data_IF_458953213901
#
_entry.id   IF_458953213901
#
_cell.length_a   1.000
_cell.length_b   1.000
_cell.length_c   1.000
_cell.angle_alpha   90.00
_cell.angle_beta   90.00
_cell.angle_gamma   90.00
#
_symmetry.space_group_name_H-M   'P 1'
#
loop_
_entity.id
_entity.type
_entity.pdbx_description
1 polymer ?
#
# COMPACT_ATOMS: atom_id res chain seq x y z
N UNK A 1 -5.77 13.90 0.13
CA UNK A 1 -5.12 12.26 0.53
C UNK A 1 -7.40 12.26 0.95
N UNK A 2 -7.40 11.10 0.65
CA UNK A 2 -8.87 10.50 0.88
C UNK A 2 -8.59 9.79 2.24
N UNK A 3 -9.62 9.79 2.98
CA UNK A 3 -9.58 8.40 4.38
C UNK A 3 -9.36 7.17 4.05
N UNK A 4 -10.23 7.21 3.19
CA UNK A 4 -9.45 5.58 2.21
C UNK A 4 -7.68 5.23 1.74
N UNK A 5 -7.54 6.31 1.43
CA UNK A 5 -6.10 6.18 0.91
C UNK A 5 -5.06 6.50 1.93
N UNK A 6 -5.55 7.08 3.20
CA UNK A 6 -4.45 7.49 4.52
C UNK A 6 -4.82 6.28 5.06
N UNK A 7 -5.86 5.09 5.41
CA UNK A 7 -6.20 4.21 5.88
C UNK A 7 -5.29 2.71 5.21
N UNK A 8 -5.37 3.44 3.78
CA UNK A 8 -4.46 1.79 3.20
C UNK A 8 -3.10 2.38 3.59
N UNK A 9 -2.71 4.01 3.80
CA UNK A 9 -1.33 4.10 3.37
C UNK A 9 -0.71 3.43 4.86
N UNK A 10 -1.56 4.14 6.07
CA UNK A 10 -1.05 3.92 7.46
C UNK A 10 -1.17 1.93 7.69
N UNK A 11 -1.62 1.37 6.62
CA UNK A 11 -1.94 -0.21 6.94
C UNK A 11 -0.41 -0.35 6.29
N UNK A 12 -0.08 0.35 4.97
CA UNK A 12 1.81 -0.33 4.03
C UNK A 12 2.29 -0.46 5.17
N UNK A 13 2.10 1.02 6.10
CA UNK A 13 3.55 1.37 7.07
C UNK A 13 3.27 0.46 8.39
N UNK A 14 2.32 0.04 8.77
CA UNK A 14 2.48 -0.85 9.86
C UNK A 14 2.60 -2.20 9.84
N UNK A 15 2.38 -2.69 8.72
CA UNK A 15 2.32 -4.23 8.16
C UNK A 15 4.26 -4.03 7.82
N UNK A 16 4.78 -3.43 7.15
CA UNK A 16 5.75 -3.28 6.83
C UNK A 16 7.20 -2.88 8.43
N UNK A 17 6.41 -2.50 8.80
CA UNK A 17 7.28 -2.42 10.54
C UNK A 17 7.24 -3.69 10.99
N UNK A 18 5.49 -4.62 11.04
CA UNK A 18 5.73 -5.75 12.00
C UNK A 18 6.53 -6.58 11.20
N UNK A 19 6.62 -6.58 9.83
CA UNK A 19 7.05 -7.63 8.70
C UNK A 19 8.38 -7.57 8.36
N UNK A 20 9.63 -6.65 8.85
CA UNK A 20 10.59 -6.12 8.55
C UNK A 20 10.85 -6.03 7.38
N UNK A 21 10.06 -5.09 6.94
CA UNK A 21 10.06 -4.27 5.73
C UNK A 21 9.34 -4.52 4.46
N UNK A 22 8.53 -5.91 4.94
CA UNK A 22 7.81 -6.45 3.92
C UNK A 22 6.37 -5.90 3.37
N UNK A 23 5.90 -5.41 2.48
CA UNK A 23 5.17 -5.10 2.04
C UNK A 23 4.26 -6.04 2.11
N UNK A 24 2.80 -5.26 2.33
CA UNK A 24 1.46 -6.22 2.36
C UNK A 24 1.18 -6.74 0.61
N UNK A 25 0.72 -7.42 0.34
CA UNK A 25 -0.28 -8.03 -0.70
C UNK A 25 -1.37 -7.43 -1.37
N UNK A 26 -1.64 -7.48 -2.26
CA UNK A 26 -3.13 -6.69 -3.13
C UNK A 26 -3.98 -7.30 -2.16
N UNK A 27 -3.64 -8.70 -1.65
CA UNK A 27 -5.22 -9.39 -1.16
C UNK A 27 -5.01 -9.19 0.17
N UNK A 28 -4.14 -9.00 1.09
CA UNK A 28 -4.14 -8.71 2.16
C UNK A 28 -4.84 -7.10 2.65
N UNK A 29 -4.09 -6.41 1.31
CA UNK A 29 -4.93 -4.82 1.46
C UNK A 29 -6.38 -5.11 1.49
N UNK A 30 -6.85 -5.45 0.04
CA UNK A 30 -8.16 -5.48 -0.24
C UNK A 30 -8.90 -6.56 1.16
N UNK A 31 -8.48 -7.41 1.91
CA UNK A 31 -9.12 -7.89 2.86
C UNK A 31 -9.59 -7.25 4.52
N UNK A 32 -8.41 -5.86 4.49
CA UNK A 32 -8.01 -5.00 5.37
C UNK A 32 -9.01 -3.78 5.04
N UNK A 33 -9.00 -3.77 3.67
CA UNK A 33 -9.74 -2.42 3.61
C UNK A 33 -11.57 -3.00 3.12
N UNK A 34 -12.34 -4.34 3.51
CA UNK A 34 -12.97 -4.70 3.10
C UNK A 34 -13.63 -4.93 2.11
N UNK A 35 -12.91 -4.76 0.85
CA UNK A 35 -13.16 -4.32 -0.41
C UNK A 35 -13.52 -5.89 -1.43
N UNK A 36 -14.72 -5.55 -2.11
CA UNK A 36 -15.07 -7.00 -2.85
C UNK A 36 -13.97 -7.43 -3.71
N UNK A 37 -12.94 -6.82 -4.42
CA UNK A 37 -12.36 -6.77 -5.37
C UNK A 37 -10.74 -6.25 -5.16
N UNK A 38 -9.26 -6.87 -6.05
CA UNK A 38 -8.57 -5.97 -6.43
C UNK A 38 -8.59 -4.53 -7.09
N UNK A 39 -9.29 -4.80 -8.13
CA UNK A 39 -9.34 -3.18 -8.57
C UNK A 39 -9.65 -2.00 -7.82
N UNK A 40 -10.49 -2.22 -6.54
CA UNK A 40 -10.13 -0.68 -5.85
C UNK A 40 -9.16 -0.32 -5.17
N UNK A 41 -8.16 -1.53 -4.62
CA UNK A 41 -6.77 -1.54 -4.23
C UNK A 41 -5.53 -0.94 -5.23
N UNK A 42 -6.14 -1.36 -6.40
CA UNK A 42 -5.11 -0.71 -7.62
C UNK A 42 -5.28 0.57 -7.61
N UNK A 43 -6.77 0.75 -7.79
CA UNK A 43 -7.00 2.18 -7.71
C UNK A 43 -6.79 3.19 -6.47
N UNK A 44 -6.68 2.85 -5.24
CA UNK A 44 -6.34 3.75 -4.42
C UNK A 44 -4.34 3.53 -4.30
N UNK A 45 -3.69 2.62 -4.96
CA UNK A 45 -2.44 2.64 -4.62
C UNK A 45 -1.80 3.61 -5.69
N UNK A 46 -2.51 3.64 -6.80
CA UNK A 46 -2.33 4.30 -7.99
C UNK A 46 -2.40 5.47 -7.92
N UNK A 47 -3.07 5.74 -7.11
CA UNK A 47 -3.73 7.42 -6.44
C UNK A 47 -2.62 7.81 -5.28
N UNK A 48 -2.21 6.58 -4.18
CA UNK A 48 -0.96 7.05 -3.49
C UNK A 48 0.19 7.33 -4.42
N UNK A 49 0.48 6.66 -5.52
CA UNK A 49 1.62 6.21 -6.57
C UNK A 49 2.00 7.36 -6.93
N UNK A 50 0.95 8.08 -7.83
CA UNK A 50 0.63 9.59 -8.41
C UNK A 50 1.40 10.58 -7.17
N UNK A 51 0.67 10.83 -6.13
CA UNK A 51 0.97 11.61 -4.88
C UNK A 51 2.49 11.57 -4.49
N UNK A 52 3.38 10.69 -5.07
CA UNK A 52 4.61 10.38 -4.69
C UNK A 52 5.15 9.87 -3.08
N UNK A 53 3.70 9.16 -2.78
CA UNK A 53 3.59 9.00 -1.22
C UNK A 53 4.17 6.88 -1.31
N UNK A 54 4.14 6.62 -2.08
CA UNK A 54 4.82 4.99 -2.71
C UNK A 54 5.08 4.98 -3.99
N UNK A 55 5.99 4.20 -4.15
CA UNK A 55 6.53 3.16 -5.55
C UNK A 55 6.47 2.03 -5.38
N UNK A 56 6.14 1.47 -6.61
CA UNK A 56 5.81 -0.42 -7.11
C UNK A 56 7.88 -0.55 -7.46
N UNK A 57 8.21 -1.33 -7.52
CA UNK A 57 8.79 -2.03 -7.96
C UNK A 57 8.71 -2.81 -8.71
N UNK A 58 8.72 -3.05 -9.87
CA UNK A 58 8.43 -3.43 -10.96
C UNK A 58 8.80 -5.15 -10.87
N UNK A 59 8.09 -6.56 -11.57
CA UNK A 59 8.49 -7.58 -11.88
C UNK A 59 8.19 -7.98 -10.45
N UNK A 60 7.86 -7.29 -9.07
CA UNK A 60 8.23 -8.19 -7.52
C UNK A 60 7.03 -8.49 -6.80
N UNK A 61 6.66 -9.54 -6.51
CA UNK A 61 5.81 -9.92 -5.76
C UNK A 61 5.54 -8.36 -4.07
N UNK A 62 4.85 -7.93 -3.48
CA UNK A 62 5.16 -7.08 -2.97
C UNK A 62 6.07 -6.19 -2.51
N UNK A 63 6.11 -5.66 -3.67
CA UNK A 63 6.90 -4.29 -4.26
C UNK A 63 6.70 -2.94 -4.24
N UNK A 64 5.89 -2.49 -2.71
CA UNK A 64 5.33 -1.99 -2.49
C UNK A 64 6.08 -0.77 -1.68
N UNK A 65 6.95 0.31 -1.80
CA UNK A 65 7.89 1.34 -0.99
C UNK A 65 6.86 2.21 -0.53
N UNK A 66 7.56 3.02 0.52
CA UNK A 66 7.12 3.91 0.68
C UNK A 66 7.52 5.19 1.28
N UNK A 67 7.09 6.49 0.20
CA UNK A 67 8.27 7.31 -0.16
C UNK A 67 8.40 8.51 1.15
N UNK A 68 9.78 8.66 1.68
CA UNK A 68 9.79 9.54 2.59
C UNK A 68 10.04 9.90 4.32
N UNK A 69 9.75 8.49 4.22
CA UNK A 69 10.19 7.82 5.94
C UNK A 69 11.91 7.56 5.39
N UNK A 70 12.53 8.56 5.98
CA UNK A 70 13.58 8.02 6.27
C UNK A 70 13.40 7.41 7.87
N UNK A 71 14.38 6.41 7.53
CA UNK A 71 14.45 5.32 8.70
C UNK A 71 15.21 5.96 9.78
#
# INVERSE_FOLDING_TARGET
MTPKQKELLDFIKLYGTEQGGISPSYDEMKDFMGLASKSGIHRIVAALEERGLIRRLENRARSIVIIGEAA
#
